data_IF_908281367486
#
_entry.id   IF_908281367486
#
_cell.length_a   1.000
_cell.length_b   1.000
_cell.length_c   1.000
_cell.angle_alpha   90.00
_cell.angle_beta   90.00
_cell.angle_gamma   90.00
#
_symmetry.space_group_name_H-M   'P 1'
#
loop_
_entity.id
_entity.type
_entity.pdbx_description
1 polymer ?
#
# COMPACT_ATOMS: atom_id res chain seq x y z
N UNK A 1 3.49 16.78 -2.94
CA UNK A 1 3.37 15.98 -4.29
C UNK A 1 4.71 14.89 -3.32
N UNK A 2 4.64 13.76 -4.22
CA UNK A 2 5.78 12.87 -3.55
C UNK A 2 6.86 13.04 -5.12
N UNK A 3 7.98 13.15 -4.66
CA UNK A 3 9.35 13.53 -5.54
C UNK A 3 10.44 12.38 -5.93
N UNK A 4 10.86 11.75 -6.74
CA UNK A 4 11.69 10.67 -7.25
C UNK A 4 13.19 11.58 -7.37
N UNK A 5 13.96 11.96 -6.39
CA UNK A 5 15.34 11.99 -6.62
C UNK A 5 16.19 11.10 -6.94
N UNK A 6 17.25 10.77 -8.55
CA UNK A 6 17.64 9.37 -8.93
C UNK A 6 18.72 10.55 -8.90
N UNK A 7 19.07 11.59 -8.77
CA UNK A 7 20.62 12.59 -9.09
C UNK A 7 21.52 12.06 -8.30
N UNK A 8 21.82 11.15 -7.85
CA UNK A 8 22.94 10.42 -6.77
C UNK A 8 23.36 8.91 -7.77
N UNK A 9 21.92 8.51 -8.36
CA UNK A 9 21.85 6.63 -8.49
C UNK A 9 22.75 6.60 -10.11
N UNK A 10 22.45 8.57 -10.69
CA UNK A 10 22.72 8.56 -12.37
C UNK A 10 24.40 8.77 -12.31
N UNK A 11 24.98 8.89 -11.30
CA UNK A 11 26.18 9.20 -11.44
C UNK A 11 27.09 7.85 -11.13
N UNK A 12 26.31 6.61 -11.36
CA UNK A 12 26.84 5.44 -11.44
C UNK A 12 26.28 4.56 -12.52
N UNK A 13 25.37 5.63 -13.60
CA UNK A 13 24.55 4.79 -14.57
C UNK A 13 25.01 5.29 -15.78
N UNK A 14 25.25 5.13 -16.95
CA UNK A 14 25.80 5.78 -18.02
C UNK A 14 24.46 5.59 -18.68
N UNK A 15 24.27 6.85 -19.51
CA UNK A 15 23.00 7.37 -20.06
C UNK A 15 22.28 6.20 -20.95
N UNK A 16 23.05 5.00 -21.83
CA UNK A 16 22.65 4.22 -22.82
C UNK A 16 21.74 3.27 -21.97
N UNK A 17 23.11 2.54 -20.63
CA UNK A 17 22.08 1.80 -19.97
C UNK A 17 20.84 2.17 -19.35
N UNK A 18 20.53 3.48 -18.86
CA UNK A 18 19.25 4.10 -18.60
C UNK A 18 18.26 4.20 -19.47
N UNK A 19 18.70 4.80 -20.79
CA UNK A 19 17.47 4.76 -21.77
C UNK A 19 17.07 3.37 -22.27
N UNK A 20 17.89 2.23 -22.43
CA UNK A 20 17.38 1.25 -22.32
C UNK A 20 16.67 0.51 -21.16
N UNK A 21 16.89 0.29 -19.66
CA UNK A 21 16.10 0.34 -18.84
C UNK A 21 14.31 0.90 -18.95
N UNK A 22 15.08 2.09 -19.37
CA UNK A 22 13.62 3.43 -19.45
C UNK A 22 12.62 3.15 -20.37
N UNK A 23 13.25 2.35 -21.64
CA UNK A 23 12.34 2.03 -22.80
C UNK A 23 11.75 0.72 -22.49
N UNK A 24 12.65 -0.24 -21.72
CA UNK A 24 11.73 -1.58 -21.08
C UNK A 24 10.38 -1.37 -20.19
N UNK A 25 10.87 -0.26 -19.46
CA UNK A 25 9.90 0.29 -18.35
C UNK A 25 8.46 0.97 -19.01
N UNK A 26 8.85 1.55 -19.69
CA UNK A 26 7.70 2.05 -20.91
C UNK A 26 7.02 0.87 -21.53
N UNK A 27 7.33 0.06 -21.83
CA UNK A 27 6.62 -0.98 -22.82
C UNK A 27 5.84 -1.71 -21.56
N UNK A 28 6.91 -2.44 -20.45
CA UNK A 28 5.50 -3.22 -19.38
C UNK A 28 4.85 -1.75 -18.55
N UNK A 29 4.81 -0.55 -18.60
CA UNK A 29 3.77 0.16 -18.58
C UNK A 29 2.89 -0.03 -19.09
N UNK A 30 2.80 -0.01 -20.52
CA UNK A 30 2.00 -0.12 -21.59
C UNK A 30 0.92 -1.24 -21.13
N UNK A 31 2.36 -2.55 -20.85
CA UNK A 31 1.10 -3.77 -20.65
C UNK A 31 0.64 -4.04 -19.83
N UNK A 32 0.98 -3.37 -18.55
CA UNK A 32 0.04 -3.16 -17.26
C UNK A 32 -0.85 -2.29 -17.43
N UNK A 33 -0.99 -1.46 -18.49
CA UNK A 33 -2.09 -0.57 -18.41
C UNK A 33 -3.16 -1.70 -19.13
N UNK A 34 -2.84 -2.34 -20.23
CA UNK A 34 -3.32 -2.80 -21.26
C UNK A 34 -4.20 -3.78 -21.04
N UNK A 35 -3.47 -4.72 -19.79
CA UNK A 35 -3.91 -5.74 -19.15
C UNK A 35 -3.15 -6.86 -20.06
N UNK A 36 -2.53 -6.65 -20.53
CA UNK A 36 -1.59 -8.03 -21.62
C UNK A 36 -0.71 -8.25 -21.31
N UNK A 37 -0.46 -8.55 -19.97
CA UNK A 37 1.21 -9.05 -19.63
C UNK A 37 0.76 -10.33 -18.55
N UNK A 38 1.55 -11.14 -18.41
CA UNK A 38 1.13 -12.53 -17.35
C UNK A 38 0.38 -11.88 -16.24
N UNK A 39 -0.56 -12.84 -15.42
CA UNK A 39 -0.85 -11.80 -14.22
C UNK A 39 -1.96 -10.81 -14.49
N UNK A 40 -2.80 -10.41 -15.32
CA UNK A 40 -3.34 -9.66 -15.27
C UNK A 40 -4.34 -9.66 -15.49
N UNK A 41 -4.70 -10.56 -14.64
CA UNK A 41 -5.94 -11.09 -13.67
C UNK A 41 -6.29 -10.57 -12.30
N UNK A 42 -4.52 -10.09 -11.76
CA UNK A 42 -4.61 -9.74 -10.44
C UNK A 42 -4.42 -8.18 -10.29
N UNK A 43 -4.83 -7.22 -11.35
CA UNK A 43 -4.16 -6.06 -11.33
C UNK A 43 -6.07 -5.16 -10.71
N UNK A 44 -6.61 -5.61 -9.89
CA UNK A 44 -7.77 -5.12 -9.03
C UNK A 44 -7.03 -3.31 -8.08
N UNK A 45 -5.71 -3.92 -7.54
CA UNK A 45 -5.83 -2.69 -6.72
C UNK A 45 -5.22 -1.33 -7.70
N UNK A 46 -4.97 -1.76 -9.25
CA UNK A 46 -4.88 0.02 -9.51
C UNK A 46 -6.45 0.55 -10.07
N UNK A 47 -7.41 -0.08 -9.69
CA UNK A 47 -8.94 0.78 -10.11
C UNK A 47 -9.50 0.74 -8.80
N UNK A 48 -8.96 0.41 -7.92
CA UNK A 48 -9.35 0.05 -6.38
C UNK A 48 -10.25 1.25 -6.50
N UNK A 49 -8.98 2.56 -6.44
CA UNK A 49 -9.95 4.04 -6.07
C UNK A 49 -10.58 4.83 -6.50
N UNK A 50 -10.97 3.99 -8.21
CA UNK A 50 -11.51 4.64 -9.12
C UNK A 50 -12.64 4.71 -9.25
N UNK A 51 -13.35 3.75 -8.47
CA UNK A 51 -14.79 3.67 -7.71
C UNK A 51 -15.04 3.19 -6.67
N UNK A 52 -14.68 4.01 -5.31
CA UNK A 52 -14.49 3.29 -4.04
C UNK A 52 -15.95 3.27 -3.45
N UNK A 53 -16.48 1.70 -3.01
CA UNK A 53 -17.15 1.44 -2.47
C UNK A 53 -18.22 2.46 -1.10
N UNK A 54 -18.77 3.37 -0.99
CA UNK A 54 -18.73 3.79 0.08
C UNK A 54 -19.09 3.32 1.39
N UNK A 55 -20.38 2.39 0.78
CA UNK A 55 -20.80 1.57 1.68
C UNK A 55 -20.06 0.79 3.10
N UNK A 56 -18.89 -0.26 1.68
CA UNK A 56 -17.83 -0.64 2.38
C UNK A 56 -17.19 -0.39 3.60
N UNK A 57 -17.12 0.94 3.16
CA UNK A 57 -16.27 1.90 3.45
C UNK A 57 -16.70 2.66 5.20
N UNK A 58 -17.95 2.86 5.08
CA UNK A 58 -19.08 3.18 5.97
C UNK A 58 -18.93 2.19 6.91
N UNK A 59 -18.99 0.91 6.72
CA UNK A 59 -18.85 -0.35 7.61
C UNK A 59 -17.66 -0.21 8.55
N UNK A 60 -17.08 -0.42 7.54
CA UNK A 60 -15.51 -0.64 8.42
C UNK A 60 -14.84 0.93 8.98
N UNK A 61 -15.91 1.96 8.66
CA UNK A 61 -15.53 2.96 10.05
C UNK A 61 -16.34 2.95 11.24
N UNK A 62 -17.53 2.71 10.73
CA UNK A 62 -18.47 1.50 12.01
C UNK A 62 -18.11 0.96 13.35
N UNK A 63 -17.51 -0.39 12.37
CA UNK A 63 -16.89 -1.34 13.24
C UNK A 63 -15.71 -0.75 13.65
N UNK A 64 -15.22 -0.06 13.08
CA UNK A 64 -13.44 0.51 13.70
C UNK A 64 -14.17 1.56 15.06
N UNK A 65 -15.15 1.90 14.91
CA UNK A 65 -15.68 2.68 16.19
C UNK A 65 -16.03 1.93 17.40
N UNK A 66 -16.82 0.92 17.01
CA UNK A 66 -17.43 0.32 18.11
C UNK A 66 -16.61 -0.41 18.95
N UNK A 67 -15.25 -1.13 17.93
CA UNK A 67 -14.26 -1.46 18.62
C UNK A 67 -13.34 -1.04 19.35
N UNK A 68 -13.06 0.53 19.01
CA UNK A 68 -12.28 1.42 19.69
C UNK A 68 -13.14 1.98 21.24
N UNK A 69 -14.89 1.97 21.32
CA UNK A 69 -15.43 2.05 22.35
C UNK A 69 -15.33 0.56 23.41
N UNK A 70 -14.89 -0.34 22.90
CA UNK A 70 -15.52 -1.59 23.39
C UNK A 70 -14.31 -2.54 23.82
N UNK A 71 -12.81 -2.28 23.31
CA UNK A 71 -11.95 -2.95 23.79
C UNK A 71 -10.79 -2.17 23.45
N UNK A 72 -9.73 -2.34 25.01
CA UNK A 72 -8.75 -2.11 25.65
C UNK A 72 -7.33 -2.75 24.18
N UNK A 73 -7.67 -3.92 23.56
CA UNK A 73 -6.75 -4.52 22.67
C UNK A 73 -7.78 -5.02 21.51
N UNK A 74 -6.91 -4.84 20.16
CA UNK A 74 -7.09 -5.22 18.89
C UNK A 74 -6.31 -6.50 18.46
N UNK A 75 -6.18 -7.84 18.47
CA UNK A 75 -5.64 -8.69 17.60
C UNK A 75 -5.57 -8.59 16.39
N UNK A 76 -4.72 -8.19 15.39
CA UNK A 76 -4.81 -8.85 13.83
C UNK A 76 -4.06 -10.19 13.79
N UNK A 77 -5.15 -11.16 13.47
CA UNK A 77 -4.44 -12.40 12.95
C UNK A 77 -4.36 -12.50 11.50
N UNK A 78 -2.75 -12.65 11.43
CA UNK A 78 -2.10 -12.71 9.89
C UNK A 78 -0.92 -12.62 9.07
N UNK A 79 -0.49 -13.44 8.25
CA UNK A 79 0.84 -12.91 7.89
C UNK A 79 1.37 -13.25 6.11
N UNK A 80 2.28 -12.29 6.09
CA UNK A 80 2.85 -11.82 4.37
C UNK A 80 1.41 -10.34 4.65
N UNK A 81 0.69 -10.53 3.69
CA UNK A 81 0.10 -9.28 3.37
C UNK A 81 -0.66 -8.70 3.76
N UNK A 82 -1.33 -9.58 4.37
CA UNK A 82 -2.26 -9.21 5.12
C UNK A 82 -1.91 -8.77 7.01
N UNK A 83 -0.35 -8.57 7.47
CA UNK A 83 0.30 -8.55 8.37
C UNK A 83 0.91 -6.83 7.99
N UNK A 84 1.78 -7.10 7.14
CA UNK A 84 2.93 -6.01 6.52
C UNK A 84 2.46 -4.68 6.16
N UNK A 85 1.05 -4.73 5.38
CA UNK A 85 0.60 -3.58 5.00
C UNK A 85 0.16 -2.83 6.26
N UNK A 86 -0.97 -3.12 7.28
CA UNK A 86 -1.53 -3.16 8.32
C UNK A 86 -0.61 -2.56 9.50
N UNK A 87 0.43 -2.97 9.79
CA UNK A 87 1.44 -3.25 10.36
C UNK A 87 2.42 -1.60 10.05
N UNK A 88 2.50 -1.62 8.63
CA UNK A 88 3.68 -0.03 7.97
C UNK A 88 2.67 0.88 8.06
N UNK A 89 1.30 0.87 7.88
CA UNK A 89 1.05 2.37 7.91
C UNK A 89 0.45 2.44 9.71
N UNK A 90 0.31 1.94 10.36
CA UNK A 90 -0.19 2.33 11.78
C UNK A 90 1.19 2.51 12.48
N UNK A 91 2.37 1.84 12.00
CA UNK A 91 3.84 2.12 12.86
C UNK A 91 3.99 3.39 12.47
N UNK A 92 3.96 3.77 10.73
CA UNK A 92 4.18 5.09 10.35
C UNK A 92 3.71 6.63 10.47
N UNK A 93 1.86 6.08 11.40
CA UNK A 93 1.13 7.60 11.43
C UNK A 93 0.93 7.44 13.08
N UNK A 94 0.85 6.30 13.58
CA UNK A 94 0.54 6.48 14.96
C UNK A 94 1.90 7.29 15.72
N UNK A 95 1.29 8.13 16.43
CA UNK A 95 2.28 8.90 17.57
C UNK A 95 2.98 8.02 18.74
N UNK A 96 4.04 8.25 18.65
CA UNK A 96 5.13 7.51 19.77
C UNK A 96 4.29 7.40 21.25
N UNK A 97 3.83 8.67 21.48
CA UNK A 97 3.61 8.79 23.06
C UNK A 97 1.93 9.13 23.19
N UNK A 98 1.39 8.69 22.06
CA UNK A 98 -0.27 9.17 22.53
C UNK A 98 -1.07 8.23 21.50
N UNK A 99 -1.68 7.10 22.09
CA UNK A 99 -2.40 6.35 21.56
C UNK A 99 -3.67 6.51 21.98
N UNK A 100 -4.53 6.89 21.22
CA UNK A 100 -5.92 6.85 20.78
C UNK A 100 -6.95 5.66 20.39
N UNK A 101 -6.99 5.00 21.11
CA UNK A 101 -7.77 3.45 20.94
C UNK A 101 -7.24 2.40 21.57
N UNK A 102 -7.24 0.91 20.92
CA UNK A 102 -6.60 -0.40 21.69
C UNK A 102 -5.48 -0.26 20.85
N UNK A 103 -4.84 -1.34 22.14
CA UNK A 103 -3.40 -1.78 21.71
C UNK A 103 -3.77 -2.67 20.43
N UNK A 104 -2.90 -1.99 19.14
CA UNK A 104 -2.52 -2.81 18.39
C UNK A 104 -1.73 -4.24 18.19
N UNK A 105 -1.82 -5.69 18.41
CA UNK A 105 -1.14 -6.69 18.63
C UNK A 105 -1.21 -7.53 17.28
N UNK A 106 -0.45 -8.25 16.83
CA UNK A 106 -0.57 -9.11 15.77
C UNK A 106 -0.23 -10.54 16.42
N UNK A 107 -0.91 -11.60 15.68
CA UNK A 107 -0.47 -12.61 15.69
C UNK A 107 -0.38 -13.50 14.58
N UNK A 108 1.06 -14.02 14.14
CA UNK A 108 0.71 -15.19 12.92
C UNK A 108 1.80 -14.67 11.90
#
# INVERSE_FOLDING_TARGET
MITCDIGFARKFIQDSEYLKARKKADTALEQLQNKTGPGSEWLGWRDLLSDPNDAELEQIVSLAEEIRSKADVFIVCGIGGSYLGSKAVIDALTPHFKNNGPEILYAG
#
